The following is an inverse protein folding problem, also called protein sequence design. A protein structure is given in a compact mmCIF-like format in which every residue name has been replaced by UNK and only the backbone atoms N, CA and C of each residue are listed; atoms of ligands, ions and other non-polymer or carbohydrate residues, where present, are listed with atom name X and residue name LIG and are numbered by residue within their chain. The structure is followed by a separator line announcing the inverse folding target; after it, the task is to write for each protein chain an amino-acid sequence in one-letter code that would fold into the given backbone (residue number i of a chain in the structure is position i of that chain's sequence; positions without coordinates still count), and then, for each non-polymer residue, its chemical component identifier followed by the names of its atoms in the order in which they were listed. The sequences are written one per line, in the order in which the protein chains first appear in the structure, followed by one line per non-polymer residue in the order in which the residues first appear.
data_IF_309387263301
#
_entry.id   IF_309387263301
#
_cell.length_a   1.000
_cell.length_b   1.000
_cell.length_c   1.000
_cell.angle_alpha   90.00
_cell.angle_beta   90.00
_cell.angle_gamma   90.00
#
_symmetry.space_group_name_H-M   'P 1'
#
loop_
_entity.id
_entity.type
_entity.pdbx_description
1 polymer ?
#
# COMPACT_ATOMS: atom_id res chain seq x y z
N UNK A 1 -5.69 7.64 -8.34
CA UNK A 1 -4.71 7.49 -7.04
C UNK A 1 -3.28 8.11 -7.43
N UNK A 2 -2.68 8.59 -6.70
CA UNK A 2 -1.30 9.13 -6.55
C UNK A 2 -0.38 8.36 -6.28
N UNK A 3 0.03 7.38 -6.90
CA UNK A 3 1.38 6.19 -6.22
C UNK A 3 2.28 7.11 -5.77
N UNK A 4 3.23 6.77 -4.73
CA UNK A 4 4.50 6.67 -4.63
C UNK A 4 4.79 5.32 -4.44
N UNK A 5 6.49 5.43 -4.69
CA UNK A 5 7.72 4.39 -4.56
C UNK A 5 8.13 3.85 -3.12
N UNK A 6 8.04 2.83 -2.26
CA UNK A 6 8.64 2.29 -1.42
C UNK A 6 9.73 2.71 -1.36
N UNK A 7 10.20 4.12 -1.28
CA UNK A 7 11.54 5.08 -0.92
C UNK A 7 11.49 5.63 0.23
N UNK A 8 12.49 6.51 -0.04
CA UNK A 8 13.21 7.85 1.71
C UNK A 8 12.08 8.65 0.97
N UNK A 9 12.10 9.30 -0.40
CA UNK A 9 10.94 10.25 -0.85
C UNK A 9 9.85 10.39 -0.57
N UNK A 10 9.35 8.99 -0.36
CA UNK A 10 7.60 8.94 -0.19
C UNK A 10 7.42 8.83 1.80
N UNK A 11 8.55 8.59 2.36
CA UNK A 11 8.64 8.76 3.22
C UNK A 11 9.28 10.33 4.49
N UNK A 12 9.67 11.38 3.31
CA UNK A 12 10.19 12.39 3.40
C UNK A 12 8.82 13.14 3.19
N UNK A 13 8.33 12.62 2.08
CA UNK A 13 7.29 13.27 1.64
C UNK A 13 6.63 13.42 2.73
N UNK A 14 5.56 12.22 3.60
CA UNK A 14 4.77 11.47 4.43
C UNK A 14 4.83 12.86 5.90
N UNK A 15 6.45 12.93 6.18
CA UNK A 15 6.85 13.66 7.06
C UNK A 15 6.15 14.86 6.83
N UNK A 16 7.24 15.33 5.66
CA UNK A 16 6.61 17.02 5.75
C UNK A 16 5.35 17.41 5.41
N UNK A 17 4.49 16.23 4.99
CA UNK A 17 3.02 16.87 5.00
C UNK A 17 2.32 16.25 6.11
N UNK A 18 3.15 15.60 7.39
CA UNK A 18 2.41 15.04 8.52
C UNK A 18 0.64 14.29 8.02
N UNK A 19 0.97 13.77 6.96
CA UNK A 19 0.06 12.84 6.36
C UNK A 19 0.87 11.62 6.61
N UNK A 20 -0.45 10.75 7.16
CA UNK A 20 -0.34 8.80 7.18
C UNK A 20 0.30 8.05 5.97
N UNK A 21 0.96 7.88 5.80
CA UNK A 21 1.27 6.06 4.93
C UNK A 21 0.13 5.41 4.69
N UNK A 22 -0.68 5.10 3.29
CA UNK A 22 -1.45 4.15 2.60
C UNK A 22 -0.44 3.35 2.18
N UNK A 23 -0.07 2.05 2.73
CA UNK A 23 0.75 1.45 2.10
C UNK A 23 -0.41 0.19 1.24
N UNK A 24 -0.32 -0.23 -0.03
CA UNK A 24 -0.79 -1.08 -0.65
C UNK A 24 0.44 -2.33 -1.55
N UNK A 25 0.49 -3.18 -0.80
CA UNK A 25 1.60 -4.44 -0.94
C UNK A 25 0.74 -5.06 -1.56
N UNK A 26 1.20 -6.02 -2.92
CA UNK A 26 0.83 -6.53 -4.16
C UNK A 26 1.42 -7.24 -4.83
N UNK A 27 1.23 -8.32 -5.68
CA UNK A 27 1.70 -8.45 -6.91
C UNK A 27 1.29 -8.59 -8.51
N UNK A 28 1.41 -8.77 -9.76
CA UNK A 28 0.97 -8.36 -10.78
C UNK A 28 -0.35 -9.52 -11.12
N UNK A 29 -0.08 -10.59 -10.69
CA UNK A 29 -1.38 -11.97 -10.78
C UNK A 29 -2.17 -12.41 -9.61
N UNK A 30 -2.23 -11.41 -8.72
CA UNK A 30 -3.11 -11.55 -7.59
C UNK A 30 -4.68 -11.49 -7.86
N UNK A 31 -5.27 -12.54 -7.66
CA UNK A 31 -6.84 -11.78 -8.85
C UNK A 31 -7.41 -10.40 -7.46
N UNK A 32 -7.05 -10.56 -6.01
CA UNK A 32 -7.59 -9.39 -5.40
C UNK A 32 -7.43 -8.32 -5.48
N UNK A 33 -6.03 -7.81 -5.53
CA UNK A 33 -5.23 -6.50 -6.17
C UNK A 33 -5.93 -5.98 -7.69
N UNK A 34 -6.30 -7.10 -8.53
CA UNK A 34 -7.11 -6.50 -9.73
C UNK A 34 -8.13 -6.16 -9.53
N UNK A 35 -9.19 -6.71 -8.31
CA UNK A 35 -10.49 -6.54 -8.25
C UNK A 35 -10.09 -4.96 -7.23
N UNK A 36 -9.36 -5.09 -6.28
CA UNK A 36 -9.26 -4.11 -4.87
C UNK A 36 -8.84 -2.26 -6.28
N UNK A 37 -8.32 -2.83 -7.43
CA UNK A 37 -7.55 -1.50 -8.50
C UNK A 37 -8.74 -1.27 -9.21
N UNK A 38 -9.47 -1.96 -9.61
CA UNK A 38 -11.12 -1.67 -10.43
C UNK A 38 -11.72 -0.95 -9.50
N UNK A 39 -12.57 -1.73 -8.60
CA UNK A 39 -13.40 -1.03 -7.38
C UNK A 39 -13.27 0.01 -6.42
N UNK A 40 -11.92 0.22 -6.53
CA UNK A 40 -11.78 1.03 -5.10
C UNK A 40 -10.42 2.41 -5.92
N UNK A 41 -9.71 2.12 -6.34
CA UNK A 41 -8.10 2.92 -6.58
C UNK A 41 -8.80 3.46 -7.79
N UNK A 42 -9.56 3.18 -8.89
CA UNK A 42 -10.46 3.77 -10.31
C UNK A 42 -11.89 4.51 -9.95
N UNK A 43 -12.03 4.14 -8.68
CA UNK A 43 -13.05 4.84 -8.31
C UNK A 43 -12.15 6.44 -8.04
N UNK A 44 -12.95 7.91 -8.53
CA UNK A 44 -12.73 9.11 -8.37
C UNK A 44 -13.05 9.98 -7.21
N UNK A 45 -13.97 9.41 -6.35
CA UNK A 45 -14.55 9.64 -5.03
C UNK A 45 -13.12 9.24 -3.71
N UNK A 46 -13.07 7.99 -3.89
CA UNK A 46 -12.27 7.36 -2.81
C UNK A 46 -10.75 7.45 -3.58
N UNK A 47 -10.20 7.38 -4.90
CA UNK A 47 -9.50 8.56 -5.40
C UNK A 47 -8.76 9.80 -4.62
N UNK A 48 -10.10 10.48 -5.01
CA UNK A 48 -9.45 11.35 -3.67
C UNK A 48 -9.50 11.91 -2.39
N UNK A 49 -10.73 10.85 -1.87
CA UNK A 49 -10.14 11.04 0.00
C UNK A 49 -8.83 10.65 0.14
N UNK A 50 -8.38 9.30 -0.32
CA UNK A 50 -7.04 8.53 0.04
C UNK A 50 -5.48 9.48 -0.51
N UNK A 51 -6.11 10.50 -1.62
CA UNK A 51 -4.88 11.16 -2.46
C UNK A 51 -4.68 12.57 -1.05
N UNK A 52 -5.83 13.00 -0.80
CA UNK A 52 -6.09 14.13 0.19
C UNK A 52 -5.14 13.84 1.95
N UNK A 53 -5.72 12.48 2.22
CA UNK A 53 -5.37 12.05 3.63
C UNK A 53 -4.17 11.54 3.84
N UNK A 54 -3.48 10.82 2.93
CA UNK A 54 -2.52 10.06 2.71
C UNK A 54 -1.62 10.03 1.47
N UNK A 55 -0.11 9.57 2.39
CA UNK A 55 0.65 9.23 1.10
C UNK A 55 0.48 7.93 0.65
N UNK A 56 -0.23 7.42 -0.40
CA UNK A 56 -0.20 6.76 -0.80
C UNK A 56 1.32 5.50 -1.96
N UNK A 57 1.50 4.26 -1.06
CA UNK A 57 2.62 4.22 -1.57
C UNK A 57 2.20 2.64 -1.95
N UNK A 58 3.12 2.21 -3.21
CA UNK A 58 2.29 0.57 -4.11
C UNK A 58 3.77 0.25 -4.22
N UNK A 59 3.39 -1.15 -3.54
CA UNK A 59 4.96 -2.10 -3.50
C UNK A 59 4.34 -3.30 -4.43
N UNK A 60 5.09 -4.11 -5.56
CA UNK A 60 5.46 -5.01 -5.85
C UNK A 60 6.26 -5.86 -4.82
N UNK A 61 5.26 -7.01 -4.30
CA UNK A 61 6.37 -8.28 -3.64
C UNK A 61 7.45 -8.82 -4.31
N UNK A 62 6.89 -9.44 -5.80
CA UNK A 62 7.98 -10.13 -6.45
C UNK A 62 9.38 -9.27 -6.95
N UNK A 63 9.20 -7.81 -7.04
CA UNK A 63 10.08 -6.94 -6.57
C UNK A 63 11.06 -6.33 -4.96
N UNK A 64 10.16 -6.27 -4.39
CA UNK A 64 10.47 -6.20 -3.02
C UNK A 64 10.24 -7.21 -2.11
N UNK A 65 10.64 -8.58 -2.31
CA UNK A 65 10.02 -9.48 -0.76
C UNK A 65 10.28 -9.31 0.59
N UNK A 66 11.45 -8.73 1.05
CA UNK A 66 12.01 -8.14 2.17
C UNK A 66 10.71 -7.47 2.41
N UNK A 67 10.25 -6.28 2.05
CA UNK A 67 9.65 -5.28 2.11
C UNK A 67 8.21 -6.30 2.67
N UNK A 68 7.56 -7.31 1.86
CA UNK A 68 6.43 -7.97 1.99
C UNK A 68 6.37 -8.59 3.19
N UNK A 69 7.75 -9.45 3.33
CA UNK A 69 7.82 -10.36 4.70
C UNK A 69 8.38 -9.53 6.00
N UNK A 70 8.64 -8.01 5.82
CA UNK A 70 8.41 -7.68 7.26
C UNK A 70 7.16 -6.86 7.40
N UNK A 71 6.75 -6.64 6.77
CA UNK A 71 5.15 -6.14 7.04
C UNK A 71 3.91 -7.44 7.39
N UNK A 72 4.50 -8.51 6.48
CA UNK A 72 3.62 -10.01 6.89
C UNK A 72 4.17 -9.97 8.43
N UNK A 73 5.15 -10.39 8.97
CA UNK A 73 5.59 -10.38 10.38
C UNK A 73 4.71 -9.62 11.47
N UNK A 74 5.08 -8.42 10.98
CA UNK A 74 4.05 -7.44 11.88
C UNK A 74 2.43 -7.25 11.94
N UNK A 75 1.97 -7.81 10.39
CA UNK A 75 0.54 -8.37 10.59
C UNK A 75 0.18 -9.36 11.60
N UNK A 76 1.10 -10.43 11.06
CA UNK A 76 0.59 -12.18 11.79
C UNK A 76 0.97 -11.58 13.58
N UNK A 77 2.08 -10.49 13.93
CA UNK A 77 2.22 -10.39 15.34
C UNK A 77 0.73 -9.69 15.91
N UNK A 78 0.14 -8.85 15.27
CA UNK A 78 -0.49 -7.89 15.56
C UNK A 78 -1.99 -8.36 15.43
N UNK A 79 -2.61 -9.58 14.26
CA UNK A 79 -3.65 -10.50 14.22
C UNK A 79 -3.69 -11.30 14.34
N UNK A 80 -2.68 -12.11 14.60
CA UNK A 80 -2.00 -13.15 14.75
C UNK A 80 -2.46 -14.72 13.04
N UNK A 81 -2.74 -13.29 11.94
CA UNK A 81 -2.82 -14.27 10.82
C UNK A 81 -2.78 -13.13 9.90
N UNK A 82 -1.45 -13.53 8.68
CA UNK A 82 -1.34 -12.99 7.45
C UNK A 82 -2.39 -12.75 6.25
N UNK A 83 -2.19 -12.14 5.51
CA UNK A 83 -3.40 -12.02 4.52
C UNK A 83 -2.63 -13.14 3.34
N UNK A 84 -2.22 -13.86 3.63
CA UNK A 84 -1.75 -15.45 2.66
C UNK A 84 -2.76 -16.56 2.53
N UNK A 85 -4.28 -16.65 3.51
CA UNK A 85 -5.28 -17.24 3.41
C UNK A 85 -6.36 -16.66 2.89
#
# INVERSE_FOLDING_TARGET
MNWHTFNDEAFELAKSQENLIFLSIGYATCHWCHVMEEESFEDLEVAETLNKDFIAIKVDREVMPDVDAHFMSAVQLITGSGWYL
#
